data_IF_627085972114
#
_entry.id   IF_627085972114
#
_cell.length_a   1.000
_cell.length_b   1.000
_cell.length_c   1.000
_cell.angle_alpha   90.00
_cell.angle_beta   90.00
_cell.angle_gamma   90.00
#
_symmetry.space_group_name_H-M   'P 1'
#
loop_
_entity.id
_entity.type
_entity.pdbx_description
1 polymer ?
#
# COMPACT_ATOMS: atom_id res chain seq x y z
N UNK A 1 20.37 -12.64 -54.05
CA UNK A 1 19.72 -11.39 -53.95
C UNK A 1 19.09 -11.77 -52.75
N UNK A 2 19.43 -11.79 -51.58
CA UNK A 2 18.86 -13.01 -50.05
C UNK A 2 18.68 -11.46 -49.13
N UNK A 3 17.21 -11.35 -49.16
CA UNK A 3 16.97 -10.12 -48.06
C UNK A 3 16.78 -11.19 -46.92
N UNK A 4 17.89 -11.08 -45.89
CA UNK A 4 17.54 -12.10 -44.76
C UNK A 4 16.05 -10.30 -44.02
N UNK A 5 15.23 -10.55 -44.14
CA UNK A 5 13.92 -9.88 -42.71
C UNK A 5 14.90 -10.74 -41.27
N UNK A 6 15.66 -9.60 -40.38
CA UNK A 6 16.16 -9.69 -39.11
C UNK A 6 14.90 -9.63 -38.23
N UNK A 7 14.35 -10.59 -37.40
CA UNK A 7 13.17 -10.73 -36.55
C UNK A 7 13.82 -10.08 -35.81
N UNK A 8 13.59 -8.40 -35.44
CA UNK A 8 14.27 -8.00 -34.21
C UNK A 8 13.39 -7.96 -33.14
N UNK A 9 14.17 -8.89 -32.52
CA UNK A 9 13.83 -9.51 -30.93
C UNK A 9 14.05 -7.76 -29.93
N UNK A 10 13.18 -6.71 -29.80
CA UNK A 10 13.80 -5.48 -28.93
C UNK A 10 13.64 -6.40 -28.19
N UNK A 11 15.11 -6.16 -27.52
CA UNK A 11 16.37 -6.28 -26.15
C UNK A 11 15.30 -5.85 -25.37
N UNK A 12 14.91 -6.71 -24.15
CA UNK A 12 13.95 -6.00 -23.25
C UNK A 12 15.31 -4.75 -22.68
N UNK A 13 14.64 -3.23 -22.72
CA UNK A 13 15.79 -2.30 -22.47
C UNK A 13 15.82 -2.49 -20.75
N UNK A 14 17.50 -2.41 -20.33
CA UNK A 14 17.98 -1.96 -19.17
C UNK A 14 17.41 -1.45 -18.31
N UNK A 15 16.94 -0.57 -18.48
CA UNK A 15 16.10 0.77 -17.37
C UNK A 15 15.43 0.15 -16.43
N UNK A 16 15.51 0.78 -15.40
CA UNK A 16 14.53 0.66 -13.90
C UNK A 16 13.24 0.13 -14.09
N UNK A 17 12.61 1.03 -15.14
CA UNK A 17 11.13 0.93 -15.35
C UNK A 17 11.20 -0.80 -16.29
N UNK A 18 11.70 -1.41 -16.91
CA UNK A 18 12.07 -2.64 -17.78
C UNK A 18 12.39 -3.44 -16.09
N UNK A 19 12.93 -3.35 -15.48
CA UNK A 19 13.21 -4.15 -13.99
C UNK A 19 12.18 -4.24 -13.17
N UNK A 20 11.61 -3.24 -12.80
CA UNK A 20 10.48 -3.06 -12.18
C UNK A 20 8.72 -3.68 -13.41
N UNK A 21 8.87 -3.74 -13.94
CA UNK A 21 7.88 -3.93 -15.27
C UNK A 21 8.08 -5.53 -14.98
N UNK A 22 9.36 -6.45 -15.18
CA UNK A 22 9.47 -7.58 -14.98
C UNK A 22 9.15 -8.15 -13.50
N UNK A 23 9.23 -7.71 -12.34
CA UNK A 23 9.18 -7.77 -10.81
C UNK A 23 7.56 -7.89 -10.81
N UNK A 24 6.91 -6.99 -11.99
CA UNK A 24 5.06 -6.99 -11.45
C UNK A 24 4.63 -7.97 -12.57
N UNK A 25 5.41 -8.52 -13.81
CA UNK A 25 4.84 -9.56 -13.89
C UNK A 25 5.09 -10.75 -13.57
N UNK A 26 5.94 -11.33 -12.99
CA UNK A 26 6.65 -12.29 -11.93
C UNK A 26 5.55 -12.26 -11.30
N UNK A 27 5.41 -11.66 -10.34
CA UNK A 27 4.22 -11.27 -9.08
C UNK A 27 2.88 -11.30 -9.93
N UNK A 28 2.67 -11.34 -10.89
CA UNK A 28 1.11 -11.31 -11.81
C UNK A 28 1.23 -12.79 -11.58
N UNK A 29 2.02 -13.44 -12.91
CA UNK A 29 2.20 -14.80 -12.68
C UNK A 29 2.10 -15.94 -11.74
N UNK A 30 2.64 -15.53 -10.78
CA UNK A 30 2.87 -15.98 -9.11
C UNK A 30 1.31 -16.04 -8.69
N UNK A 31 0.74 -14.72 -8.32
CA UNK A 31 -0.26 -14.91 -8.15
C UNK A 31 -1.82 -15.82 -9.15
N UNK A 32 -1.46 -15.67 -10.08
CA UNK A 32 -2.73 -16.76 -11.13
C UNK A 32 -2.54 -17.87 -10.69
N UNK A 33 -1.05 -18.44 -10.52
CA UNK A 33 -0.93 -19.74 -10.40
C UNK A 33 -1.01 -20.60 -9.09
N UNK A 34 -1.27 -19.61 -7.95
CA UNK A 34 -1.96 -19.63 -6.85
C UNK A 34 -3.65 -19.37 -6.81
N UNK A 35 -3.76 -18.92 -7.92
CA UNK A 35 -5.57 -18.88 -7.83
C UNK A 35 -5.88 -17.51 -7.09
N UNK A 36 -4.57 -16.48 -6.54
CA UNK A 36 -4.83 -15.21 -5.86
C UNK A 36 -5.44 -14.07 -7.33
N UNK A 37 -6.03 -13.11 -6.41
CA UNK A 37 -5.85 -12.33 -7.39
C UNK A 37 -4.60 -11.16 -7.87
N UNK A 38 -4.54 -10.99 -8.70
CA UNK A 38 -3.20 -10.79 -9.36
C UNK A 38 -3.29 -9.08 -9.24
N UNK A 39 -3.94 -8.15 -9.14
CA UNK A 39 -3.83 -6.83 -9.37
C UNK A 39 -4.44 -6.37 -8.06
N UNK A 40 -3.95 -5.08 -7.80
CA UNK A 40 -4.31 -4.28 -6.73
C UNK A 40 -5.96 -4.18 -6.25
N UNK A 41 -6.16 -5.28 -5.00
CA UNK A 41 -6.89 -4.52 -4.12
C UNK A 41 -7.84 -3.23 -4.45
N UNK A 42 -9.14 -3.70 -4.53
CA UNK A 42 -10.15 -2.39 -4.70
C UNK A 42 -10.82 -1.93 -3.84
N UNK A 43 -10.54 -0.83 -2.66
CA UNK A 43 -11.34 -0.61 -1.54
C UNK A 43 -13.12 -0.24 -1.55
N UNK A 44 -13.07 0.04 -3.06
CA UNK A 44 -14.19 0.43 -2.95
C UNK A 44 -15.12 -1.11 -3.17
N UNK A 45 -14.72 -2.11 -3.74
CA UNK A 45 -15.14 -3.37 -3.70
C UNK A 45 -15.61 -3.99 -2.49
N UNK A 46 -14.13 -3.47 -1.66
CA UNK A 46 -14.05 -4.12 -0.03
C UNK A 46 -15.17 -3.07 0.72
N UNK A 47 -15.70 -2.46 0.39
CA UNK A 47 -16.31 -1.43 0.87
C UNK A 47 -18.13 -1.47 0.59
N UNK A 48 -18.42 -2.25 -0.84
CA UNK A 48 -19.50 -2.19 -1.02
C UNK A 48 -20.35 -3.57 0.14
N UNK A 49 -19.65 -3.88 0.50
CA UNK A 49 -20.14 -5.58 1.77
C UNK A 49 -20.09 -4.74 2.96
N UNK A 50 -19.93 -3.66 3.54
CA UNK A 50 -19.51 -2.90 4.90
C UNK A 50 -19.59 -1.81 5.15
N UNK A 51 -20.95 -1.52 6.30
CA UNK A 51 -21.33 -0.42 6.79
C UNK A 51 -20.37 0.48 7.08
N UNK A 52 -20.03 1.44 6.74
CA UNK A 52 -19.19 2.57 7.29
C UNK A 52 -19.86 3.44 8.18
N UNK A 53 -19.45 3.52 9.41
CA UNK A 53 -20.36 4.49 10.69
C UNK A 53 -19.25 5.90 11.05
N UNK A 54 -18.27 5.83 10.52
CA UNK A 54 -17.70 7.58 10.96
C UNK A 54 -16.09 7.08 9.90
N UNK A 55 -15.75 8.57 9.83
CA UNK A 55 -14.49 8.92 9.14
C UNK A 55 -13.87 9.54 9.91
N UNK A 56 -12.66 9.42 10.12
CA UNK A 56 -11.36 10.51 11.00
C UNK A 56 -10.35 10.56 10.02
N UNK A 57 -10.50 11.86 10.33
CA UNK A 57 -8.92 12.04 9.34
C UNK A 57 -7.63 12.26 10.09
N UNK A 58 -6.82 11.58 9.89
CA UNK A 58 -5.59 11.32 10.65
C UNK A 58 -4.15 12.30 10.27
N UNK A 59 -4.56 13.26 9.49
CA UNK A 59 -3.76 14.37 8.69
C UNK A 59 -2.84 13.33 8.24
N UNK A 60 -1.37 13.82 7.98
CA UNK A 60 -0.22 13.88 7.47
C UNK A 60 0.79 13.14 8.21
N UNK A 61 1.10 12.00 7.82
CA UNK A 61 1.72 10.80 8.33
C UNK A 61 2.65 10.02 7.88
N UNK A 62 3.49 9.30 7.90
CA UNK A 62 4.54 7.85 7.72
C UNK A 62 3.79 6.91 7.42
N UNK A 63 3.24 6.58 6.52
CA UNK A 63 2.58 5.26 5.86
C UNK A 63 3.65 4.28 5.79
N UNK A 64 3.86 2.95 6.59
CA UNK A 64 4.58 1.73 6.71
C UNK A 64 4.50 1.35 4.80
N UNK A 65 5.01 1.13 4.00
CA UNK A 65 4.75 0.62 2.66
C UNK A 65 4.56 -1.17 2.52
N UNK A 66 4.32 -1.49 3.77
CA UNK A 66 4.19 -3.19 3.43
C UNK A 66 2.71 -3.18 4.07
N UNK A 67 2.36 -1.73 4.29
CA UNK A 67 0.37 -1.59 4.56
C UNK A 67 -0.16 -1.22 3.62
N UNK A 68 0.66 -0.69 2.39
CA UNK A 68 0.13 -0.06 1.32
C UNK A 68 -0.25 -1.54 0.52
N UNK A 69 -1.40 -2.11 0.55
CA UNK A 69 -2.21 -3.36 -0.19
C UNK A 69 -3.09 -2.80 -1.78
N UNK A 70 -4.10 -1.85 -1.17
CA UNK A 70 -4.53 -1.26 -3.00
C UNK A 70 -4.87 -0.29 -3.37
N UNK A 71 -5.87 0.29 -3.99
CA UNK A 71 -6.22 1.47 -4.62
C UNK A 71 -7.56 1.18 -4.08
N UNK A 72 -8.09 3.05 -4.03
CA UNK A 72 -9.69 2.91 -4.22
C UNK A 72 -10.47 2.56 -4.62
N UNK A 73 -9.81 3.16 -5.94
CA UNK A 73 -11.00 2.94 -7.40
C UNK A 73 -10.28 1.63 -7.96
N UNK A 74 -11.10 1.02 -9.22
CA UNK A 74 -11.06 0.26 -10.27
C UNK A 74 -10.11 0.71 -11.22
N UNK A 75 -10.37 2.42 -11.40
CA UNK A 75 -9.95 2.95 -12.40
C UNK A 75 -7.95 2.41 -13.09
N UNK A 76 -7.47 2.01 -12.20
CA UNK A 76 -5.69 2.15 -12.45
C UNK A 76 -5.29 0.50 -11.75
N UNK A 77 -5.92 0.06 -11.07
CA UNK A 77 -5.82 -1.65 -10.53
C UNK A 77 -5.01 -2.51 -11.34
N UNK A 78 -5.40 -2.51 -12.57
CA UNK A 78 -5.24 -3.43 -13.23
C UNK A 78 -3.57 -3.01 -13.74
N UNK A 79 -3.29 -1.81 -13.57
CA UNK A 79 -2.23 -0.99 -14.01
C UNK A 79 -0.77 -1.65 -13.73
N UNK A 80 -1.17 -2.07 -12.08
CA UNK A 80 -0.07 -2.99 -11.38
C UNK A 80 -0.55 -4.56 -11.23
N UNK A 81 0.52 -5.12 -10.74
CA UNK A 81 0.30 -6.07 -9.91
C UNK A 81 -0.02 -5.79 -8.43
N UNK A 82 -0.58 -6.66 -7.66
CA UNK A 82 -0.90 -6.50 -6.48
C UNK A 82 0.42 -6.77 -5.58
N UNK A 83 1.70 -6.29 -5.67
CA UNK A 83 2.87 -5.57 -5.25
C UNK A 83 3.12 -4.65 -5.80
N UNK A 84 2.26 -3.84 -6.00
CA UNK A 84 2.45 -2.08 -6.79
C UNK A 84 3.34 -2.54 -7.99
N UNK A 85 4.21 -3.19 -8.45
CA UNK A 85 4.55 -3.29 -9.42
C UNK A 85 4.03 -2.91 -10.77
N UNK A 86 4.60 -2.06 -11.48
CA UNK A 86 3.88 -1.94 -12.58
C UNK A 86 3.81 -3.45 -14.07
N UNK A 87 2.75 -3.04 -15.04
CA UNK A 87 2.13 -3.90 -15.78
C UNK A 87 2.23 -3.32 -17.31
N UNK A 88 2.38 -2.46 -17.24
CA UNK A 88 2.04 -1.83 -18.87
C UNK A 88 3.21 -1.06 -19.65
N UNK A 89 3.14 -1.60 -20.76
CA UNK A 89 4.44 -1.25 -21.60
C UNK A 89 5.31 -0.07 -21.12
N UNK A 90 6.70 -0.17 -21.47
CA UNK A 90 7.70 0.97 -21.05
C UNK A 90 7.39 2.14 -22.07
N UNK A 91 6.98 2.02 -23.20
CA UNK A 91 6.80 2.73 -23.93
C UNK A 91 5.92 3.56 -23.84
N UNK A 92 4.95 3.06 -22.83
CA UNK A 92 3.56 3.75 -22.57
C UNK A 92 3.72 5.66 -21.83
N UNK A 93 2.47 6.36 -21.74
CA UNK A 93 2.76 7.24 -21.52
C UNK A 93 3.23 6.85 -19.49
N UNK A 94 1.81 6.06 -19.40
CA UNK A 94 2.70 5.39 -17.85
C UNK A 94 3.91 4.96 -17.51
N UNK A 95 4.77 4.52 -18.37
CA UNK A 95 5.88 4.04 -18.46
C UNK A 95 7.10 5.10 -18.13
N UNK A 96 6.94 6.31 -19.16
CA UNK A 96 7.58 7.54 -18.66
C UNK A 96 7.08 8.09 -17.86
N UNK A 97 5.86 8.17 -17.34
CA UNK A 97 5.97 9.09 -15.96
C UNK A 97 6.46 8.28 -14.88
N UNK A 98 6.47 6.48 -14.98
CA UNK A 98 7.38 6.08 -13.69
C UNK A 98 8.27 6.47 -13.53
N UNK A 99 9.00 6.23 -15.00
CA UNK A 99 10.64 6.53 -14.69
C UNK A 99 10.88 8.15 -14.52
N UNK A 100 10.02 8.76 -14.60
CA UNK A 100 10.65 10.17 -14.24
C UNK A 100 10.23 10.19 -12.83
N UNK A 101 9.25 9.76 -12.64
CA UNK A 101 9.06 9.94 -10.85
C UNK A 101 10.26 9.01 -10.36
N UNK A 102 10.84 8.03 -11.01
CA UNK A 102 12.27 7.35 -10.10
C UNK A 102 13.36 8.26 -10.29
N UNK A 103 13.44 8.65 -11.55
CA UNK A 103 14.68 9.83 -11.65
C UNK A 103 14.17 11.04 -10.44
N UNK A 104 13.40 11.47 -10.46
CA UNK A 104 13.09 12.56 -9.55
C UNK A 104 13.42 12.31 -7.97
N UNK A 105 12.59 10.83 -7.28
CA UNK A 105 13.04 10.46 -6.30
C UNK A 105 15.04 10.51 -6.00
N UNK A 106 14.86 9.63 -6.79
CA UNK A 106 17.03 8.99 -6.92
C UNK A 106 17.64 10.44 -6.68
N UNK A 107 17.27 11.70 -7.64
CA UNK A 107 18.02 13.15 -7.66
C UNK A 107 17.79 13.64 -6.16
N UNK A 108 16.32 13.91 -5.78
CA UNK A 108 15.87 15.30 -5.26
C UNK A 108 14.81 14.57 -3.86
N UNK A 109 14.58 13.29 -4.16
CA UNK A 109 13.53 12.62 -3.00
C UNK A 109 12.21 13.23 -3.32
N UNK A 110 11.15 12.16 -3.20
CA UNK A 110 9.93 12.59 -3.05
C UNK A 110 9.19 12.72 -1.96
N UNK A 111 8.64 14.18 -1.85
CA UNK A 111 8.26 14.79 -0.71
C UNK A 111 6.73 15.14 -0.73
N UNK A 112 6.35 15.49 -2.32
CA UNK A 112 4.72 14.98 -1.52
C UNK A 112 4.03 13.82 -1.21
N UNK A 113 3.33 14.23 -0.28
CA UNK A 113 2.58 13.03 0.31
C UNK A 113 1.52 12.62 -1.07
N UNK A 114 0.99 11.40 -0.53
CA UNK A 114 -0.10 10.63 -1.21
C UNK A 114 -1.04 11.09 -0.50
N UNK A 115 -2.39 10.48 -1.49
CA UNK A 115 -3.89 10.51 -0.28
C UNK A 115 -3.96 9.01 -0.64
N UNK A 116 -4.27 8.97 1.00
CA UNK A 116 -4.71 7.32 1.02
C UNK A 116 -5.78 7.39 2.28
N UNK A 117 -6.94 5.54 2.07
CA UNK A 117 -7.69 5.53 3.23
C UNK A 117 -7.50 4.41 4.12
N UNK A 118 -7.27 5.07 5.03
CA UNK A 118 -7.11 3.20 6.39
C UNK A 118 -8.36 2.64 6.47
N UNK A 119 -8.28 1.86 6.48
CA UNK A 119 -9.57 0.29 6.61
C UNK A 119 -8.79 -0.26 7.21
N UNK A 120 -9.42 -1.45 8.29
CA UNK A 120 -9.11 -2.41 8.75
C UNK A 120 -7.61 -2.47 9.02
N UNK A 121 -6.76 -1.52 9.58
CA UNK A 121 -5.40 -1.03 9.68
C UNK A 121 -4.26 -1.45 8.70
N UNK A 122 -5.17 -1.22 7.33
CA UNK A 122 -4.37 -1.40 5.52
C UNK A 122 -4.93 -0.21 5.03
N UNK A 123 -3.68 0.12 3.97
CA UNK A 123 -4.11 1.68 3.49
C UNK A 123 -3.90 1.09 1.80
N UNK A 124 -4.96 1.99 1.35
CA UNK A 124 -5.60 1.67 0.19
C UNK A 124 -4.76 3.20 -0.47
N UNK A 125 -4.44 3.57 -1.29
CA UNK A 125 -4.16 4.94 -2.69
C UNK A 125 -5.23 5.10 -3.17
N UNK A 126 -5.51 6.79 -2.70
CA UNK A 126 -6.32 7.40 -3.75
C UNK A 126 -5.64 8.04 -5.08
N UNK A 127 -4.88 8.74 -4.41
CA UNK A 127 -4.01 9.42 -5.00
C UNK A 127 -2.45 8.89 -4.74
N UNK A 128 -1.70 8.75 -6.11
CA UNK A 128 0.05 8.51 -5.32
C UNK A 128 0.55 7.26 -5.89
N UNK A 129 -0.37 6.24 -6.59
CA UNK A 129 -0.17 4.52 -6.88
C UNK A 129 1.38 4.83 -7.84
N UNK A 130 1.32 5.22 -8.85
CA UNK A 130 3.22 5.25 -9.14
C UNK A 130 4.58 5.94 -8.23
N UNK A 131 3.91 6.87 -7.38
CA UNK A 131 4.78 7.33 -6.02
C UNK A 131 5.32 6.11 -5.23
N UNK A 132 3.31 5.50 -5.03
CA UNK A 132 3.87 4.36 -4.31
C UNK A 132 4.63 3.28 -4.97
N UNK A 133 4.56 3.02 -6.26
CA UNK A 133 5.34 1.75 -6.59
C UNK A 133 6.74 2.07 -7.06
N UNK A 134 7.31 3.27 -6.97
CA UNK A 134 8.76 3.63 -7.02
C UNK A 134 8.99 3.43 -5.60
N UNK A 135 8.12 4.18 -4.51
CA UNK A 135 8.62 3.72 -3.55
C UNK A 135 9.47 2.44 -2.81
N UNK A 136 8.36 1.24 -3.29
CA UNK A 136 8.18 -0.09 -2.55
C UNK A 136 9.44 -0.45 -3.91
N UNK A 137 9.86 -0.21 -4.69
CA UNK A 137 10.47 -1.07 -6.02
C UNK A 137 12.20 -0.65 -5.74
N UNK A 138 12.04 0.88 -4.71
CA UNK A 138 13.35 1.35 -4.05
C UNK A 138 13.50 0.74 -2.74
N UNK A 139 12.77 -0.08 -2.03
CA UNK A 139 12.87 -0.90 -0.92
C UNK A 139 12.74 0.40 0.22
N UNK A 140 11.97 1.04 0.22
CA UNK A 140 12.02 2.30 1.25
C UNK A 140 11.11 2.00 1.90
N UNK A 141 10.82 2.10 3.38
CA UNK A 141 10.16 1.51 4.23
C UNK A 141 8.68 2.27 4.61
N UNK A 142 8.79 3.78 4.31
CA UNK A 142 7.59 4.68 4.51
C UNK A 142 7.39 5.19 3.20
N UNK A 143 5.87 5.96 3.25
CA UNK A 143 5.90 7.01 2.24
C UNK A 143 4.73 8.36 3.00
N UNK A 144 5.41 9.28 2.66
CA UNK A 144 4.09 10.35 3.49
C UNK A 144 3.24 10.63 2.87
N UNK A 145 2.09 10.51 3.68
CA UNK A 145 0.63 10.40 2.99
C UNK A 145 -0.84 10.85 4.13
N UNK A 146 -1.28 11.83 3.18
CA UNK A 146 -2.52 11.92 3.87
C UNK A 146 -3.14 11.27 4.30
N UNK A 147 -3.88 11.10 5.61
CA UNK A 147 -4.72 9.82 5.69
C UNK A 147 -6.29 9.96 6.53
N UNK A 148 -7.37 9.34 5.60
CA UNK A 148 -8.63 9.33 6.32
C UNK A 148 -8.90 7.56 6.56
N UNK A 149 -9.26 7.86 7.85
CA UNK A 149 -9.58 6.34 8.77
C UNK A 149 -10.82 6.36 8.07
N UNK A 150 -11.27 5.18 7.79
CA UNK A 150 -12.79 4.07 7.52
C UNK A 150 -13.05 3.59 8.61
N UNK A 151 -14.25 4.02 9.69
CA UNK A 151 -14.03 2.62 10.44
C UNK A 151 -15.76 2.19 10.40
N UNK A 152 -15.40 0.71 10.53
CA UNK A 152 -16.76 -0.11 10.04
C UNK A 152 -18.11 0.28 11.41
N UNK A 153 -19.09 -0.44 10.80
CA UNK A 153 -19.77 -1.01 12.34
C UNK A 153 -19.03 -2.45 13.01
N UNK A 154 -19.51 -1.66 14.27
CA UNK A 154 -19.26 -3.20 15.16
C UNK A 154 -19.91 -4.84 14.78
N UNK A 155 -19.14 -5.44 14.81
CA UNK A 155 -19.31 -6.82 14.12
C UNK A 155 -19.17 -8.04 15.44
N UNK A 156 -19.65 -9.60 15.28
CA UNK A 156 -18.81 -10.47 15.89
C UNK A 156 -17.85 -11.00 15.39
N UNK A 157 -17.77 -10.36 14.31
CA UNK A 157 -16.40 -11.19 13.35
C UNK A 157 -14.98 -10.64 14.39
N UNK A 158 -13.89 -11.46 14.76
CA UNK A 158 -12.82 -11.55 15.26
C UNK A 158 -12.31 -10.78 14.66
N UNK A 159 -11.83 -10.34 13.02
CA UNK A 159 -11.11 -9.19 12.50
C UNK A 159 -11.52 -7.61 12.90
N UNK A 160 -13.09 -7.74 12.81
CA UNK A 160 -13.56 -6.70 13.78
C UNK A 160 -13.47 -5.98 15.11
N UNK A 161 -13.22 -7.31 16.07
CA UNK A 161 -13.16 -6.63 17.12
C UNK A 161 -11.95 -6.55 17.58
N UNK A 162 -10.35 -7.31 17.04
CA UNK A 162 -9.19 -7.24 17.01
C UNK A 162 -8.90 -5.39 16.61
N UNK A 163 -10.09 -5.05 14.95
CA UNK A 163 -10.01 -3.59 15.08
C UNK A 163 -10.01 -2.85 15.88
N UNK A 164 -11.14 -2.89 16.23
CA UNK A 164 -11.74 -2.27 17.58
C UNK A 164 -10.26 -2.03 18.74
N UNK A 165 -10.72 -3.01 18.97
CA UNK A 165 -8.88 -3.18 20.24
C UNK A 165 -7.86 -2.43 19.68
N UNK A 166 -7.55 -2.80 18.24
CA UNK A 166 -6.19 -1.61 17.79
C UNK A 166 -6.74 -0.21 17.61
N UNK A 167 -8.06 0.16 17.27
CA UNK A 167 -8.61 1.42 17.54
C UNK A 167 -7.92 2.00 18.81
N UNK A 168 -8.54 1.61 20.19
CA UNK A 168 -8.39 1.86 21.01
C UNK A 168 -6.95 2.30 21.50
N UNK A 169 -5.51 1.23 21.11
CA UNK A 169 -4.23 1.41 21.09
C UNK A 169 -3.92 2.49 20.44
N UNK A 170 -4.36 2.71 19.58
CA UNK A 170 -3.49 3.66 18.61
C UNK A 170 -4.29 4.80 19.10
N UNK A 171 -4.99 5.37 19.78
CA UNK A 171 -5.47 6.65 20.29
C UNK A 171 -4.55 6.71 21.44
N UNK A 172 -3.82 5.51 21.83
CA UNK A 172 -2.64 6.28 23.06
C UNK A 172 -1.26 6.48 22.37
N UNK A 173 -1.33 5.27 21.11
CA UNK A 173 0.36 4.91 20.84
C UNK A 173 0.89 5.58 19.70
N UNK A 174 -0.37 6.37 18.93
CA UNK A 174 -0.59 6.43 17.37
C UNK A 174 0.44 5.91 16.49
N UNK A 175 0.74 4.38 16.91
CA UNK A 175 1.21 3.10 16.25
C UNK A 175 0.51 2.79 15.04
N UNK A 176 0.46 2.12 14.56
CA UNK A 176 0.06 1.46 13.77
C UNK A 176 0.75 0.12 12.90
N UNK A 177 1.71 -0.03 13.71
CA UNK A 177 2.88 -1.22 13.18
C UNK A 177 2.26 -2.35 13.65
N UNK A 178 2.43 -2.27 14.67
CA UNK A 178 1.52 -3.33 15.58
C UNK A 178 0.30 -3.79 15.60
N UNK A 179 -0.11 -5.28 15.42
CA UNK A 179 -0.95 -5.90 14.81
C UNK A 179 -1.35 -7.17 15.52
N UNK A 180 -1.95 -7.57 16.05
CA UNK A 180 -2.40 -8.93 16.89
C UNK A 180 -3.66 -9.65 16.40
N UNK A 181 -3.51 -10.98 16.48
CA UNK A 181 -4.65 -12.06 15.69
C UNK A 181 -5.32 -12.49 16.74
N UNK A 182 -5.25 -11.88 18.23
CA UNK A 182 -5.91 -12.78 19.48
C UNK A 182 -6.47 -11.29 20.23
N UNK A 183 -7.68 -11.28 20.69
CA UNK A 183 -7.90 -10.68 21.68
C UNK A 183 -6.87 -10.54 22.76
N UNK A 184 -7.21 -8.95 23.68
CA UNK A 184 -6.91 -9.11 24.62
C UNK A 184 -5.06 -8.56 24.93
N UNK A 185 -4.37 -8.81 24.02
CA UNK A 185 -2.75 -8.89 23.32
C UNK A 185 -2.31 -7.00 23.62
N UNK A 186 -3.45 -5.98 22.93
CA UNK A 186 -2.90 -4.71 23.21
C UNK A 186 -2.87 -4.37 24.45
N UNK A 187 -4.03 -5.04 25.62
CA UNK A 187 -3.98 -4.45 27.05
C UNK A 187 -2.82 -4.92 27.88
N UNK A 188 -2.65 -6.43 27.18
CA UNK A 188 -1.24 -7.08 27.93
C UNK A 188 0.14 -6.27 27.28
N UNK A 189 0.25 -5.80 26.14
CA UNK A 189 1.25 -5.09 25.98
C UNK A 189 1.52 -3.53 26.66
N UNK A 190 0.23 -3.04 26.65
CA UNK A 190 0.51 -1.82 27.83
C UNK A 190 1.04 -2.11 29.00
N UNK A 191 0.17 -2.93 29.60
CA UNK A 191 0.69 -3.76 31.44
C UNK A 191 2.30 -4.20 31.15
N UNK A 192 2.58 -4.94 30.00
CA UNK A 192 4.36 -5.13 30.07
C UNK A 192 4.64 -3.97 30.41
N UNK A 193 4.39 -2.80 29.64
CA UNK A 193 5.44 -1.43 29.15
C UNK A 193 5.37 -0.81 30.83
N UNK A 194 4.23 -1.06 31.47
CA UNK A 194 3.85 0.09 32.64
C UNK A 194 2.73 1.01 32.59
N UNK A 195 2.52 0.86 31.08
CA UNK A 195 1.37 1.93 31.17
C UNK A 195 -0.42 1.90 31.30
N UNK A 196 -0.72 3.12 31.70
CA UNK A 196 -1.77 2.67 31.55
C UNK A 196 -2.89 2.59 30.10
N UNK A 197 -4.23 2.23 30.23
CA UNK A 197 -4.88 2.47 29.22
C UNK A 197 -5.02 3.35 28.31
N UNK A 198 -4.66 4.35 29.13
CA UNK A 198 -5.59 6.14 28.54
C UNK A 198 -4.42 6.82 28.99
N UNK A 199 -2.93 6.36 28.98
CA UNK A 199 -1.79 7.24 28.78
C UNK A 199 -1.66 7.00 27.70
N UNK A 200 -1.30 8.16 27.09
CA UNK A 200 -0.66 8.72 26.02
C UNK A 200 0.82 8.63 25.57
N UNK A 201 1.42 7.76 24.64
CA UNK A 201 2.45 7.76 24.95
C UNK A 201 3.71 8.94 24.55
N UNK A 202 4.76 9.31 24.65
CA UNK A 202 5.66 10.27 24.43
C UNK A 202 6.83 9.78 23.74
N UNK A 203 6.98 11.20 22.88
CA UNK A 203 8.37 10.39 22.32
C UNK A 203 9.21 9.54 22.42
N UNK A 204 9.80 9.64 23.75
CA UNK A 204 11.01 8.69 24.79
C UNK A 204 10.28 7.14 25.05
N UNK A 205 8.91 6.94 24.95
CA UNK A 205 8.23 5.59 25.32
C UNK A 205 8.44 4.65 24.30
#
# INVERSE_FOLDING_TARGET
MNIHQGNGEVAMSDTEYGAALKLGKKQYQDAVAKGEYPYLPVLDDVLSYTDIVSTVSLGTMDIPLAKLVGTKTAERSNSFANNFMPLLPERSEFGIKWLNLYNHQVEDGIQDPIVAYEFMNRFYVQEGNKRVSVMKYLGAYSIPGTVTRLIPKRTDDLENRLYYEFLDFYKVSSNCDVWFSKEGRYKELLKLMGMKPDQVWEEED
#
